data_IF_497675365603
#
_entry.id   IF_497675365603
#
_cell.length_a   1.000
_cell.length_b   1.000
_cell.length_c   1.000
_cell.angle_alpha   90.00
_cell.angle_beta   90.00
_cell.angle_gamma   90.00
#
_symmetry.space_group_name_H-M   'P 1'
#
loop_
_entity.id
_entity.type
_entity.pdbx_description
1 polymer ?
#
# COMPACT_ATOMS: atom_id res chain seq x y z
N UNK A 1 -8.55 47.28 8.83
CA UNK A 1 -8.77 46.56 7.48
C UNK A 1 -8.63 45.70 7.53
N UNK A 2 -8.95 44.42 8.52
CA UNK A 2 -9.12 42.63 8.72
C UNK A 2 -10.52 42.69 8.44
N UNK A 3 -11.54 43.27 9.23
CA UNK A 3 -13.15 43.23 9.16
C UNK A 3 -14.39 43.43 7.63
N UNK A 4 -13.47 43.94 7.20
CA UNK A 4 -14.21 44.82 5.79
C UNK A 4 -14.43 43.07 4.87
N UNK A 5 -13.33 42.50 5.16
CA UNK A 5 -13.25 41.23 3.92
C UNK A 5 -13.91 39.61 4.29
N UNK A 6 -14.25 39.92 5.97
CA UNK A 6 -14.86 38.64 6.07
C UNK A 6 -16.62 38.95 6.36
N UNK A 7 -16.90 40.19 5.95
CA UNK A 7 -18.14 40.48 5.46
C UNK A 7 -18.29 40.24 3.70
N UNK A 8 -17.22 40.80 3.21
CA UNK A 8 -17.96 40.75 1.98
C UNK A 8 -18.07 39.00 1.63
N UNK A 9 -17.70 38.12 2.25
CA UNK A 9 -17.59 36.91 1.83
C UNK A 9 -19.25 36.38 2.36
N UNK A 10 -19.80 37.03 3.33
CA UNK A 10 -20.79 36.56 4.12
C UNK A 10 -22.01 36.92 2.89
N UNK A 11 -21.91 38.21 2.75
CA UNK A 11 -23.10 38.91 1.78
C UNK A 11 -22.69 38.09 0.51
N UNK A 12 -21.75 37.72 -0.33
CA UNK A 12 -21.41 36.90 -1.31
C UNK A 12 -22.17 35.62 -1.01
N UNK A 13 -22.13 35.36 -0.32
CA UNK A 13 -22.66 33.53 0.31
C UNK A 13 -24.38 33.56 0.29
N UNK A 14 -24.49 34.63 1.09
CA UNK A 14 -26.12 34.83 1.30
C UNK A 14 -26.48 35.23 -0.20
N UNK A 15 -26.05 36.22 -0.70
CA UNK A 15 -26.40 36.39 -2.45
C UNK A 15 -25.95 35.33 -3.22
N UNK A 16 -25.43 34.53 -3.29
CA UNK A 16 -25.49 32.88 -3.88
C UNK A 16 -26.14 32.41 -3.81
N UNK A 17 -26.37 32.24 -2.63
CA UNK A 17 -27.88 30.99 -2.20
C UNK A 17 -29.03 31.63 -2.15
N UNK A 18 -29.13 32.89 -2.29
CA UNK A 18 -30.98 33.57 -2.55
C UNK A 18 -30.75 33.33 -4.22
N UNK A 19 -29.67 32.98 -5.31
CA UNK A 19 -30.29 32.89 -6.14
C UNK A 19 -29.85 31.37 -7.03
N UNK A 20 -29.36 30.53 -6.52
CA UNK A 20 -28.81 29.21 -6.42
C UNK A 20 -30.34 28.54 -5.84
N UNK A 21 -31.62 27.57 -6.68
CA UNK A 21 -31.81 26.80 -5.76
C UNK A 21 -30.82 25.54 -5.27
N UNK A 22 -31.53 25.04 -3.87
CA UNK A 22 -31.29 23.28 -3.54
C UNK A 22 -31.01 22.64 -4.45
N UNK A 23 -31.30 22.68 -5.50
CA UNK A 23 -30.94 21.92 -6.41
C UNK A 23 -30.06 22.48 -7.15
N UNK A 24 -29.57 23.20 -7.76
CA UNK A 24 -28.51 23.64 -7.93
C UNK A 24 -27.54 23.78 -7.22
N UNK A 25 -27.11 23.98 -6.44
CA UNK A 25 -26.54 23.46 -5.28
C UNK A 25 -26.25 22.63 -4.77
N UNK A 26 -26.78 21.22 -5.05
CA UNK A 26 -26.63 19.79 -4.84
C UNK A 26 -26.32 19.41 -6.07
N UNK A 27 -26.67 20.24 -7.26
CA UNK A 27 -25.95 19.76 -9.00
C UNK A 27 -24.85 20.41 -8.68
N UNK A 28 -23.96 21.27 -8.63
CA UNK A 28 -22.96 21.86 -8.60
C UNK A 28 -21.92 21.24 -7.83
N UNK A 29 -22.31 20.54 -6.12
CA UNK A 29 -21.56 19.37 -5.44
C UNK A 29 -21.20 18.90 -5.49
N UNK A 30 -22.14 17.58 -6.96
CA UNK A 30 -21.96 16.49 -7.62
C UNK A 30 -21.34 16.32 -8.31
N UNK A 31 -20.79 17.97 -9.50
CA UNK A 31 -20.48 18.22 -10.31
C UNK A 31 -18.82 18.46 -9.93
N UNK A 32 -18.88 19.03 -8.88
CA UNK A 32 -17.51 19.69 -8.43
C UNK A 32 -16.68 17.81 -7.62
N UNK A 33 -17.32 17.28 -6.83
CA UNK A 33 -17.20 16.32 -6.19
C UNK A 33 -16.53 15.43 -7.73
N UNK A 34 -17.58 15.39 -9.14
CA UNK A 34 -16.94 14.29 -9.99
C UNK A 34 -15.77 14.99 -10.74
N UNK A 35 -15.65 16.20 -10.79
CA UNK A 35 -14.48 17.04 -10.90
C UNK A 35 -12.83 16.74 -9.61
N UNK A 36 -13.28 16.34 -9.17
CA UNK A 36 -12.38 16.07 -7.71
C UNK A 36 -11.91 14.46 -8.04
N UNK A 37 -12.84 13.72 -8.60
CA UNK A 37 -12.69 12.34 -8.52
C UNK A 37 -11.78 12.18 -9.48
N UNK A 38 -12.29 12.67 -10.68
CA UNK A 38 -11.96 12.81 -12.25
C UNK A 38 -10.39 12.93 -11.74
N UNK A 39 -9.69 14.62 -11.00
CA UNK A 39 -8.16 14.53 -10.94
C UNK A 39 -7.60 13.39 -9.76
N UNK A 40 -8.85 13.59 -8.77
CA UNK A 40 -7.55 12.34 -8.12
C UNK A 40 -7.43 10.74 -8.73
N UNK A 41 -8.30 10.26 -9.97
CA UNK A 41 -8.35 9.31 -10.33
C UNK A 41 -7.24 9.27 -11.58
N UNK A 42 -6.12 10.79 -11.77
CA UNK A 42 -5.49 10.57 -12.77
C UNK A 42 -4.29 10.61 -11.78
N UNK A 43 -3.84 10.91 -10.39
CA UNK A 43 -2.70 10.68 -9.79
C UNK A 43 -2.36 9.50 -8.80
N UNK A 44 -1.32 9.34 -9.47
CA UNK A 44 -0.31 7.85 -9.18
C UNK A 44 -0.74 8.45 -7.38
N UNK A 45 -0.75 7.34 -6.04
CA UNK A 45 -1.39 7.44 -4.85
C UNK A 45 -0.14 6.57 -4.10
N UNK A 46 0.38 7.69 -3.39
CA UNK A 46 1.09 6.94 -2.01
C UNK A 46 0.45 6.64 -0.48
N UNK A 47 0.17 5.94 -0.60
CA UNK A 47 -0.69 5.50 1.06
C UNK A 47 0.15 4.87 2.01
N UNK A 48 -0.15 5.58 3.17
CA UNK A 48 0.57 4.71 4.60
C UNK A 48 -0.73 4.61 5.40
N UNK A 49 -0.29 3.18 5.77
CA UNK A 49 -2.17 2.80 6.90
C UNK A 49 -1.22 2.84 7.78
N UNK A 50 -0.09 2.94 8.16
CA UNK A 50 0.39 2.00 9.45
C UNK A 50 -0.26 2.27 10.51
N UNK A 51 -1.01 3.81 10.81
CA UNK A 51 -1.70 4.22 11.97
C UNK A 51 -2.74 4.07 12.06
N UNK A 52 -3.34 3.59 11.13
CA UNK A 52 -5.22 3.05 11.25
C UNK A 52 -5.98 1.68 12.00
N UNK A 53 -7.09 2.41 12.67
CA UNK A 53 -7.36 1.69 13.52
C UNK A 53 -8.70 -0.03 12.53
N UNK A 54 -8.19 -0.98 13.41
CA UNK A 54 -9.45 -2.26 12.60
C UNK A 54 -10.31 -1.47 11.97
N UNK A 55 -11.38 -0.63 12.60
CA UNK A 55 -12.86 0.08 12.13
C UNK A 55 -12.20 0.87 10.72
N UNK A 56 -11.24 1.61 10.69
CA UNK A 56 -10.79 2.89 10.07
C UNK A 56 -10.53 1.52 8.41
N UNK A 57 -10.03 0.52 8.29
CA UNK A 57 -9.32 -0.65 7.16
C UNK A 57 -10.46 -1.09 7.07
N UNK A 58 -11.57 -1.60 7.31
CA UNK A 58 -12.90 -1.74 6.81
C UNK A 58 -13.35 -1.15 5.41
N UNK A 59 -13.20 0.50 6.33
CA UNK A 59 -14.25 1.27 5.31
C UNK A 59 -13.02 1.85 4.47
N UNK A 60 -11.12 1.47 4.10
CA UNK A 60 -11.16 2.07 3.09
C UNK A 60 -11.21 1.58 1.59
N UNK A 61 -11.68 0.41 1.50
CA UNK A 61 -12.37 -0.02 0.42
C UNK A 61 -12.73 0.53 -0.41
N UNK A 62 -13.88 1.48 -0.22
CA UNK A 62 -14.66 2.38 -0.45
C UNK A 62 -14.39 3.61 -1.01
N UNK A 63 -13.11 4.52 -0.30
CA UNK A 63 -12.26 5.48 -0.45
C UNK A 63 -11.51 5.61 -1.47
N UNK A 64 -11.06 4.74 -1.52
CA UNK A 64 -9.16 4.61 -2.02
C UNK A 64 -9.51 4.07 -3.60
N UNK A 65 -9.04 4.45 -4.76
CA UNK A 65 -8.93 4.24 -5.41
C UNK A 65 -7.46 3.30 -6.03
N UNK A 66 -8.06 2.09 -5.64
CA UNK A 66 -6.95 1.16 -5.62
C UNK A 66 -5.86 0.66 -7.07
N UNK A 67 -6.51 1.04 -7.67
CA UNK A 67 -5.29 0.75 -9.34
C UNK A 67 -4.52 1.97 -9.08
N UNK A 68 -4.62 2.78 -8.68
CA UNK A 68 -3.74 4.19 -8.68
C UNK A 68 -2.66 4.24 -7.45
N UNK A 69 -2.63 3.26 -6.72
CA UNK A 69 -1.79 2.85 -5.92
C UNK A 69 -0.68 2.40 -6.47
N UNK A 70 0.97 3.08 -6.45
CA UNK A 70 2.01 2.32 -6.76
C UNK A 70 3.22 2.55 -5.49
N UNK A 71 2.41 3.03 -4.34
CA UNK A 71 2.90 2.62 -2.89
C UNK A 71 2.03 2.60 -1.70
N UNK A 72 2.40 1.32 -1.16
CA UNK A 72 1.29 0.67 0.28
C UNK A 72 2.31 0.40 1.05
N UNK A 73 2.06 1.26 2.28
CA UNK A 73 2.67 1.03 3.35
C UNK A 73 1.88 0.38 4.48
N UNK A 74 2.16 -0.41 4.80
CA UNK A 74 0.98 -1.46 5.65
C UNK A 74 1.73 -1.53 6.87
N UNK A 75 1.44 -0.96 8.29
CA UNK A 75 1.72 -1.70 9.13
C UNK A 75 0.40 -2.46 10.79
N UNK A 76 0.68 -3.62 11.40
CA UNK A 76 -0.28 -3.83 11.81
C UNK A 76 -0.04 -4.86 13.14
N UNK A 77 0.30 -4.21 14.05
CA UNK A 77 0.89 -4.68 15.64
C UNK A 77 -0.30 -5.44 16.01
N UNK A 78 -2.09 -5.55 15.67
CA UNK A 78 -2.91 -5.57 16.97
C UNK A 78 -3.79 -6.90 16.35
N UNK A 79 -4.02 -6.80 14.95
CA UNK A 79 -5.09 -7.03 13.98
C UNK A 79 -4.40 -8.42 13.38
N UNK A 80 -5.10 -9.07 13.55
CA UNK A 80 -4.99 -10.90 12.66
C UNK A 80 -5.54 -10.72 11.25
N UNK A 81 -5.53 -10.96 10.49
CA UNK A 81 -5.85 -11.62 8.54
C UNK A 81 -6.20 -9.86 8.18
N UNK A 82 -5.21 -9.07 8.21
CA UNK A 82 -5.67 -7.57 7.65
C UNK A 82 -5.41 -8.05 6.14
N UNK A 83 -3.81 -8.40 5.72
CA UNK A 83 -4.05 -8.55 4.43
C UNK A 83 -4.80 -9.31 3.35
N UNK A 84 -5.61 -10.39 4.34
CA UNK A 84 -6.71 -10.90 3.35
C UNK A 84 -7.80 -9.89 3.31
N UNK A 85 -7.76 -9.01 3.80
CA UNK A 85 -9.21 -7.75 4.06
C UNK A 85 -8.47 -6.72 2.68
N UNK A 86 -7.47 -6.72 2.17
CA UNK A 86 -7.08 -5.35 1.23
C UNK A 86 -6.93 -6.08 -0.18
N UNK A 87 -7.66 -5.86 -1.12
CA UNK A 87 -7.73 -5.99 -2.16
C UNK A 87 -6.87 -5.77 -3.07
N UNK A 88 -5.30 -6.35 -2.97
CA UNK A 88 -4.18 -6.22 -4.04
C UNK A 88 -4.23 -6.40 -4.93
N UNK A 89 -5.34 -7.42 -5.81
CA UNK A 89 -5.42 -8.08 -7.06
C UNK A 89 -6.05 -6.69 -7.53
N UNK A 90 -6.82 -5.38 -7.12
CA UNK A 90 -6.85 -4.21 -7.05
C UNK A 90 -5.75 -3.36 -7.77
N UNK A 91 -4.84 -3.36 -7.45
CA UNK A 91 -3.61 -2.72 -7.53
C UNK A 91 -2.29 -2.91 -8.36
N UNK A 92 -3.12 -2.60 -9.60
CA UNK A 92 -2.07 -3.36 -10.54
C UNK A 92 -0.90 -2.77 -11.14
N UNK A 93 -0.88 -1.09 -10.12
CA UNK A 93 0.43 -0.17 -10.38
C UNK A 93 1.31 0.05 -9.32
N UNK A 94 1.08 -1.27 -8.16
CA UNK A 94 1.78 -1.46 -7.54
C UNK A 94 3.14 -1.63 -7.49
N UNK A 95 4.36 -0.89 -6.98
CA UNK A 95 5.80 -0.78 -7.37
C UNK A 95 6.42 -1.18 -5.74
N UNK A 96 6.12 -0.29 -5.11
CA UNK A 96 6.23 -0.26 -3.42
C UNK A 96 5.38 -0.83 -2.22
N UNK A 97 5.55 -2.19 -1.60
CA UNK A 97 5.13 -2.74 -0.79
C UNK A 97 6.26 -2.61 0.47
N UNK A 98 5.52 -2.13 1.44
CA UNK A 98 6.50 -2.17 2.92
C UNK A 98 4.80 -2.56 4.13
N UNK A 99 5.53 -3.90 4.40
CA UNK A 99 4.75 -4.53 5.19
C UNK A 99 5.51 -4.26 6.78
N UNK A 100 5.28 -3.89 7.51
CA UNK A 100 5.46 -3.71 9.25
C UNK A 100 4.27 -4.58 10.46
N UNK A 101 4.87 -5.08 10.87
CA UNK A 101 4.60 -5.71 11.99
C UNK A 101 3.53 -6.59 11.70
N UNK A 102 3.82 -7.49 10.63
CA UNK A 102 2.77 -8.26 10.11
C UNK A 102 3.45 -9.85 11.00
N UNK A 103 2.39 -10.71 10.95
CA UNK A 103 2.38 -11.88 11.12
C UNK A 103 2.89 -12.82 9.55
N UNK A 104 3.79 -13.77 9.73
CA UNK A 104 4.06 -14.63 8.93
C UNK A 104 3.17 -15.26 8.20
N UNK A 105 2.40 -15.51 8.92
CA UNK A 105 0.86 -16.20 8.70
C UNK A 105 0.12 -15.36 7.61
N UNK A 106 -0.31 -14.19 7.74
CA UNK A 106 -0.73 -12.97 6.90
C UNK A 106 -0.04 -13.24 5.60
N UNK A 107 1.63 -13.16 5.83
CA UNK A 107 2.01 -12.90 4.87
C UNK A 107 2.16 -14.31 3.86
N UNK A 108 2.25 -15.37 4.57
CA UNK A 108 1.92 -16.54 3.63
C UNK A 108 0.85 -16.64 2.60
N UNK A 109 -0.50 -16.45 3.40
CA UNK A 109 -1.49 -16.52 2.93
C UNK A 109 -1.88 -14.99 1.58
N UNK A 110 -0.95 -13.67 1.90
CA UNK A 110 -0.94 -12.98 0.56
C UNK A 110 -0.26 -13.79 -0.30
N UNK A 111 0.98 -14.16 0.11
CA UNK A 111 2.11 -15.02 -1.16
C UNK A 111 1.35 -16.75 -1.47
N UNK A 112 0.64 -17.13 -1.29
CA UNK A 112 -0.63 -17.99 -1.52
C UNK A 112 -1.59 -17.48 -2.61
N UNK A 113 -1.96 -16.79 -2.52
CA UNK A 113 -3.09 -16.40 -3.04
C UNK A 113 -2.70 -15.89 -4.76
N UNK A 114 -3.31 -16.77 -5.41
CA UNK A 114 -2.70 -16.54 -7.02
C UNK A 114 -3.48 -15.23 -7.44
N UNK A 115 -4.59 -14.47 -7.18
CA UNK A 115 -4.77 -13.37 -7.49
C UNK A 115 -3.67 -12.14 -7.11
N UNK A 116 -2.85 -11.82 -6.38
CA UNK A 116 -2.11 -11.30 -6.10
C UNK A 116 -0.78 -11.14 -7.25
N UNK A 117 -0.56 -12.56 -7.88
CA UNK A 117 0.48 -12.74 -8.12
C UNK A 117 0.92 -11.82 -9.23
N UNK A 118 -0.14 -11.41 -10.28
CA UNK A 118 -0.36 -10.36 -11.21
C UNK A 118 0.55 -9.08 -10.79
N UNK A 119 0.55 -8.57 -9.44
CA UNK A 119 0.54 -6.74 -8.46
C UNK A 119 2.17 -7.30 -8.37
N UNK A 120 1.97 -8.76 -7.76
CA UNK A 120 3.94 -9.25 -7.23
C UNK A 120 4.89 -8.72 -8.69
N UNK A 121 4.48 -9.28 -9.69
CA UNK A 121 5.56 -9.37 -10.78
C UNK A 121 5.86 -7.85 -11.07
N UNK A 122 5.08 -6.26 -10.72
CA UNK A 122 5.61 -5.60 -11.14
C UNK A 122 6.12 -4.70 -9.80
N UNK A 123 6.28 -5.38 -8.68
CA UNK A 123 6.81 -4.63 -7.10
C UNK A 123 8.62 -4.62 -7.90
N UNK A 124 8.95 -3.39 -7.20
CA UNK A 124 10.45 -3.04 -7.55
C UNK A 124 11.00 -2.91 -6.27
N UNK A 125 10.23 -2.76 -5.04
CA UNK A 125 10.92 -2.81 -3.69
C UNK A 125 9.28 -3.25 -2.63
N UNK A 126 9.86 -4.72 -1.95
CA UNK A 126 9.83 -5.29 -1.06
C UNK A 126 10.27 -4.86 0.70
N UNK A 127 9.37 -4.08 1.06
CA UNK A 127 9.98 -4.75 3.03
C UNK A 127 9.19 -4.90 3.65
N UNK A 128 9.61 -6.29 4.40
CA UNK A 128 9.25 -6.69 5.40
C UNK A 128 9.50 -6.48 6.88
N UNK A 129 9.16 -6.01 7.85
CA UNK A 129 9.28 -5.98 9.33
C UNK A 129 8.09 -7.28 9.86
N UNK A 130 8.73 -8.44 10.47
CA UNK A 130 7.67 -9.22 10.88
C UNK A 130 7.49 -9.08 12.66
N UNK A 131 6.48 -9.18 13.20
CA UNK A 131 6.42 -9.07 14.89
C UNK A 131 7.07 -10.67 15.31
N UNK A 132 6.76 -11.88 14.71
CA UNK A 132 6.78 -12.99 15.14
C UNK A 132 8.35 -13.73 14.58
N UNK A 133 9.00 -13.32 15.34
CA UNK A 133 10.41 -14.12 14.77
C UNK A 133 10.38 -15.68 15.35
N UNK A 134 9.69 -16.24 16.03
CA UNK A 134 9.07 -17.88 16.53
C UNK A 134 8.19 -18.34 15.11
N UNK A 135 7.91 -17.73 14.19
CA UNK A 135 7.41 -18.17 12.75
C UNK A 135 8.16 -19.57 12.72
N UNK A 136 7.21 -20.72 12.38
CA UNK A 136 7.86 -21.92 12.19
C UNK A 136 8.33 -21.64 10.51
N UNK A 137 9.91 -22.23 10.95
CA UNK A 137 10.81 -22.08 9.73
C UNK A 137 10.31 -21.86 8.30
N UNK A 138 9.40 -23.59 8.40
CA UNK A 138 8.84 -23.49 6.83
C UNK A 138 7.68 -22.49 6.55
N UNK A 139 7.11 -21.27 7.12
CA UNK A 139 6.71 -20.51 6.48
C UNK A 139 7.74 -19.24 5.96
N UNK A 140 8.49 -19.26 6.66
CA UNK A 140 9.50 -17.97 6.31
C UNK A 140 9.88 -18.25 5.10
N UNK A 141 10.61 -19.15 5.21
CA UNK A 141 10.99 -20.29 3.74
C UNK A 141 10.14 -20.00 2.62
N UNK A 142 8.88 -21.03 2.54
CA UNK A 142 7.83 -20.08 1.77
C UNK A 142 7.40 -19.33 1.34
N UNK A 143 7.66 -17.83 2.36
CA UNK A 143 7.50 -16.72 1.87
C UNK A 143 8.56 -15.96 0.94
N UNK A 144 9.76 -16.85 1.24
CA UNK A 144 11.39 -16.49 0.72
C UNK A 144 11.09 -17.02 -0.41
N UNK A 145 10.77 -18.31 -0.95
CA UNK A 145 11.04 -19.17 -2.18
C UNK A 145 9.77 -18.32 -3.07
N UNK A 146 8.85 -17.62 -2.44
CA UNK A 146 7.48 -17.02 -3.48
C UNK A 146 8.39 -15.34 -3.47
N UNK A 147 8.63 -14.91 -2.77
CA UNK A 147 9.55 -13.72 -3.18
C UNK A 147 10.30 -13.75 -4.13
N UNK A 148 11.20 -14.86 -4.30
CA UNK A 148 12.13 -14.81 -5.34
C UNK A 148 11.45 -15.16 -6.39
N UNK A 149 10.87 -16.11 -6.62
CA UNK A 149 10.19 -16.92 -8.05
C UNK A 149 9.21 -15.97 -8.27
N UNK A 150 8.70 -14.82 -7.53
CA UNK A 150 7.72 -14.36 -7.84
C UNK A 150 7.48 -13.20 -8.35
N UNK A 151 8.87 -12.27 -8.12
CA UNK A 151 8.93 -10.94 -8.13
C UNK A 151 9.99 -10.59 -9.61
N UNK A 152 10.00 -10.73 -10.43
CA UNK A 152 11.05 -10.49 -11.30
C UNK A 152 11.74 -9.76 -11.08
N UNK A 153 10.74 -8.47 -11.12
CA UNK A 153 11.54 -6.75 -11.35
C UNK A 153 12.03 -6.50 -9.53
N UNK A 154 11.72 -7.48 -8.49
CA UNK A 154 11.91 -6.84 -7.42
C UNK A 154 13.75 -6.47 -7.61
N UNK A 155 14.24 -5.04 -7.53
CA UNK A 155 15.56 -4.30 -7.14
C UNK A 155 15.77 -3.95 -5.73
N UNK A 156 14.88 -4.39 -4.95
CA UNK A 156 15.33 -3.98 -3.35
C UNK A 156 14.22 -4.35 -2.49
N UNK A 157 15.07 -5.61 -1.90
CA UNK A 157 14.72 -6.57 -0.86
C UNK A 157 14.94 -6.06 1.10
N UNK A 158 13.48 -6.03 1.40
CA UNK A 158 13.94 -5.84 3.02
C UNK A 158 13.45 -7.09 3.85
N UNK A 159 13.97 -7.88 4.30
CA UNK A 159 13.08 -8.97 4.83
C UNK A 159 14.25 -9.26 6.25
N UNK A 160 13.41 -9.53 7.73
CA UNK A 160 13.76 -10.28 8.49
C UNK A 160 15.17 -11.13 8.91
N UNK A 161 16.41 -11.08 9.80
CA UNK A 161 16.84 -11.72 9.92
C UNK A 161 16.78 -13.31 9.76
N UNK A 162 17.51 -14.07 8.75
CA UNK A 162 16.78 -15.63 8.53
C UNK A 162 18.54 -15.95 9.06
N UNK A 163 18.61 -16.96 9.45
CA UNK A 163 19.99 -18.13 9.07
C UNK A 163 20.20 -17.93 7.65
N UNK A 164 21.94 -17.56 7.70
CA UNK A 164 22.31 -17.60 6.00
C UNK A 164 22.03 -19.18 5.14
N UNK A 165 21.66 -20.43 6.03
CA UNK A 165 21.50 -21.34 5.67
C UNK A 165 19.93 -21.56 4.92
N UNK A 166 19.15 -20.74 5.36
CA UNK A 166 17.87 -20.78 4.34
C UNK A 166 18.02 -19.78 2.76
N UNK A 167 18.89 -19.50 2.72
CA UNK A 167 19.91 -18.76 1.56
C UNK A 167 20.06 -19.87 0.39
N UNK A 168 20.58 -20.45 1.07
CA UNK A 168 21.43 -21.81 0.09
C UNK A 168 20.21 -22.37 -1.18
N UNK A 169 19.21 -22.63 -0.96
CA UNK A 169 18.30 -23.14 -1.89
C UNK A 169 17.67 -22.00 -2.92
N UNK A 170 18.05 -20.63 -2.00
CA UNK A 170 17.09 -19.53 -3.10
C UNK A 170 17.86 -19.29 -4.21
N UNK A 171 17.59 -18.97 -5.06
CA UNK A 171 18.09 -18.33 -6.41
C UNK A 171 17.99 -16.75 -6.43
N UNK A 172 18.21 -15.87 -6.17
CA UNK A 172 17.90 -14.58 -6.36
C UNK A 172 17.54 -13.83 -7.88
N UNK A 173 16.81 -13.24 -7.86
CA UNK A 173 16.26 -12.98 -9.18
C UNK A 173 17.27 -11.89 -9.43
N UNK A 174 17.93 -11.92 -11.04
CA UNK A 174 18.79 -10.88 -11.55
C UNK A 174 19.02 -9.78 -11.42
N UNK A 175 17.49 -9.59 -11.21
CA UNK A 175 17.36 -7.30 -10.98
C UNK A 175 17.31 -7.37 -9.56
N UNK A 176 17.66 -8.28 -8.84
CA UNK A 176 17.58 -7.30 -7.38
C UNK A 176 19.37 -6.83 -7.21
N UNK A 177 19.28 -5.68 -6.20
CA UNK A 177 20.14 -5.06 -6.70
C UNK A 177 20.45 -5.03 -4.95
N UNK A 178 19.92 -4.81 -4.25
CA UNK A 178 19.75 -4.62 -2.58
C UNK A 178 19.08 -5.59 -2.01
N UNK A 179 19.86 -6.52 -0.91
CA UNK A 179 19.10 -7.19 0.12
C UNK A 179 19.72 -6.80 1.44
N UNK A 180 18.23 -6.48 1.82
CA UNK A 180 18.67 -5.56 3.50
C UNK A 180 18.44 -7.24 4.50
N UNK A 181 19.34 -7.31 5.04
CA UNK A 181 19.12 -7.97 6.25
C UNK A 181 19.02 -7.36 7.68
N UNK A 182 18.09 -7.44 8.89
CA UNK A 182 17.96 -6.79 9.89
C UNK A 182 19.74 -6.48 10.58
N UNK A 183 20.64 -7.21 10.59
CA UNK A 183 22.01 -6.84 10.54
C UNK A 183 22.72 -6.43 9.24
N UNK A 184 22.87 -6.94 8.15
CA UNK A 184 23.59 -7.32 7.07
C UNK A 184 22.75 -6.85 5.77
N UNK A 185 23.65 -5.64 5.25
CA UNK A 185 22.99 -5.45 3.79
C UNK A 185 23.98 -6.09 2.63
N UNK A 186 23.54 -6.49 1.95
CA UNK A 186 24.28 -7.42 0.91
C UNK A 186 23.58 -6.58 -0.49
N UNK A 187 24.79 -6.59 -1.05
CA UNK A 187 25.19 -5.33 -2.50
C UNK A 187 25.01 -6.21 -3.57
N UNK A 188 23.97 -6.47 -4.30
CA UNK A 188 24.31 -7.48 -5.44
C UNK A 188 24.71 -7.31 -6.61
N UNK A 189 26.36 -7.28 -6.52
CA UNK A 189 27.26 -6.96 -8.05
C UNK A 189 26.22 -7.69 -9.13
N UNK A 190 25.43 -7.09 -10.15
CA UNK A 190 24.90 -7.78 -10.75
C UNK A 190 25.76 -8.39 -11.72
N UNK A 191 25.35 -9.79 -12.76
CA UNK A 191 26.13 -9.88 -13.44
C UNK A 191 25.90 -9.08 -14.87
#
# INVERSE_FOLDING_TARGET
>A
MKGHFELLANELIHEVFDYLSSFDLIKSFSKLNKRFSHLISQRIVKIDLSHLSKSQYENLTHIIPLNQIYFLKISNKWTINILSRILFNLMNNLQVLILYHINYNDIRNLFASKSVFLVFQQLNTLKIQSTNFNGLDGQRIFVLRKIFSQMPKLRVCQIPLMDINDFDDLTPTSTLQQLILDYCTMICLGK
#
